data_IF_297676044713
#
_entry.id   IF_297676044713
#
_cell.length_a   1.000
_cell.length_b   1.000
_cell.length_c   1.000
_cell.angle_alpha   90.00
_cell.angle_beta   90.00
_cell.angle_gamma   90.00
#
_symmetry.space_group_name_H-M   'P 1'
#
loop_
_entity.id
_entity.type
_entity.pdbx_description
1 polymer ?
#
# COMPACT_ATOMS: atom_id res chain seq x y z
N UNK A 1 -31.02 -29.50 -23.34
CA UNK A 1 -30.88 -28.16 -22.60
C UNK A 1 -29.12 -28.07 -22.09
N UNK A 2 -28.14 -27.40 -22.78
CA UNK A 2 -26.93 -27.39 -22.10
C UNK A 2 -26.79 -25.85 -22.14
N UNK A 3 -26.48 -25.10 -21.39
CA UNK A 3 -26.14 -23.46 -21.47
C UNK A 3 -25.74 -23.00 -20.42
N UNK A 4 -24.79 -24.33 -19.76
CA UNK A 4 -24.12 -23.55 -18.62
C UNK A 4 -22.66 -23.81 -18.69
N UNK A 5 -22.16 -24.07 -19.31
CA UNK A 5 -20.29 -24.18 -19.40
C UNK A 5 -19.98 -22.62 -20.79
N UNK A 6 -20.80 -21.90 -20.89
CA UNK A 6 -19.90 -20.84 -21.92
C UNK A 6 -19.68 -19.99 -20.84
N UNK A 7 -20.38 -19.79 -19.91
CA UNK A 7 -20.01 -18.01 -19.49
C UNK A 7 -18.96 -18.21 -18.48
N UNK A 8 -18.51 -19.13 -17.83
CA UNK A 8 -17.14 -19.18 -16.96
C UNK A 8 -15.99 -18.37 -17.69
N UNK A 9 -15.66 -18.72 -18.60
CA UNK A 9 -14.79 -18.52 -19.88
C UNK A 9 -14.67 -17.38 -20.27
N UNK A 10 -16.25 -16.79 -20.48
CA UNK A 10 -16.47 -15.46 -21.22
C UNK A 10 -16.53 -14.58 -20.32
N UNK A 11 -16.62 -14.66 -19.14
CA UNK A 11 -16.38 -14.16 -17.75
C UNK A 11 -14.61 -14.25 -17.39
N UNK A 12 -13.69 -14.90 -17.46
CA UNK A 12 -12.60 -14.65 -17.16
C UNK A 12 -12.17 -14.26 -18.09
N UNK A 13 -12.56 -13.91 -19.78
CA UNK A 13 -11.55 -13.15 -20.74
C UNK A 13 -12.53 -11.71 -20.12
N UNK A 14 -13.81 -11.39 -20.10
CA UNK A 14 -14.19 -10.16 -19.88
C UNK A 14 -13.35 -9.14 -18.62
N UNK A 15 -13.30 -10.02 -17.72
CA UNK A 15 -12.21 -10.23 -16.32
C UNK A 15 -11.15 -9.29 -16.58
N UNK A 16 -10.87 -10.08 -17.32
CA UNK A 16 -8.92 -9.91 -18.08
C UNK A 16 -8.57 -8.84 -18.88
N UNK A 17 -10.24 -8.58 -19.57
CA UNK A 17 -9.94 -7.47 -20.90
C UNK A 17 -10.41 -5.86 -19.99
N UNK A 18 -11.26 -6.24 -19.29
CA UNK A 18 -11.71 -5.32 -18.39
C UNK A 18 -10.43 -4.51 -17.35
N UNK A 19 -9.90 -5.33 -16.44
CA UNK A 19 -8.49 -5.20 -15.55
C UNK A 19 -7.54 -4.86 -16.58
N UNK A 20 -7.51 -5.19 -18.13
CA UNK A 20 -6.12 -4.70 -19.32
C UNK A 20 -6.81 -3.05 -19.09
N UNK A 21 -7.95 -2.96 -19.80
CA UNK A 21 -8.74 -1.23 -20.48
C UNK A 21 -8.25 -0.79 -19.04
N UNK A 22 -9.07 -0.80 -18.04
CA UNK A 22 -8.44 -0.57 -16.06
C UNK A 22 -6.99 -0.02 -16.33
N UNK A 23 -6.29 -0.81 -16.13
CA UNK A 23 -4.78 -0.54 -17.02
C UNK A 23 -4.25 0.48 -17.27
N UNK A 24 -4.54 0.16 -18.70
CA UNK A 24 -4.44 0.56 -19.62
C UNK A 24 -4.83 2.59 -19.70
N UNK A 25 -5.56 2.39 -19.13
CA UNK A 25 -6.66 3.94 -18.56
C UNK A 25 -6.22 4.65 -17.52
N UNK A 26 -5.50 4.16 -16.37
CA UNK A 26 -4.68 4.21 -15.37
C UNK A 26 -3.54 4.78 -15.52
N UNK A 27 -2.53 4.31 -16.87
CA UNK A 27 -1.16 4.27 -17.27
C UNK A 27 -1.71 5.14 -18.17
N UNK A 28 -2.47 5.60 -18.48
CA UNK A 28 -2.67 6.84 -19.54
C UNK A 28 -3.07 7.69 -18.83
N UNK A 29 -3.94 8.10 -17.88
CA UNK A 29 -4.04 9.29 -16.97
C UNK A 29 -3.21 9.62 -16.17
N UNK A 30 -2.26 8.69 -15.66
CA UNK A 30 -0.87 8.86 -15.04
C UNK A 30 -0.23 9.70 -15.81
N UNK A 31 0.22 9.37 -17.58
CA UNK A 31 0.89 9.75 -18.69
C UNK A 31 0.40 11.08 -18.72
N UNK A 32 -0.52 11.37 -18.81
CA UNK A 32 -1.75 12.41 -19.15
C UNK A 32 -1.65 13.63 -17.63
N UNK A 33 -1.20 13.22 -16.92
CA UNK A 33 -0.98 14.36 -15.21
C UNK A 33 0.45 14.47 -14.89
N UNK A 34 0.85 14.01 -15.95
CA UNK A 34 2.41 14.62 -15.69
C UNK A 34 2.88 16.49 -16.37
N UNK A 35 2.69 17.16 -15.13
CA UNK A 35 2.87 18.50 -15.46
C UNK A 35 4.21 19.32 -16.42
N UNK A 36 3.49 19.81 -17.28
CA UNK A 36 4.64 20.51 -17.68
C UNK A 36 5.67 20.87 -16.76
N UNK A 37 7.06 20.88 -17.62
CA UNK A 37 7.97 21.30 -16.86
C UNK A 37 8.02 22.46 -16.45
N UNK A 38 7.89 23.26 -15.07
CA UNK A 38 8.00 24.52 -13.84
C UNK A 38 8.65 25.37 -14.96
N UNK A 39 8.18 26.28 -16.29
CA UNK A 39 8.48 27.21 -16.47
C UNK A 39 8.66 28.51 -15.45
N UNK A 40 8.52 28.36 -14.38
CA UNK A 40 8.37 29.28 -13.45
C UNK A 40 8.61 28.62 -11.70
N UNK A 41 8.40 29.59 -10.98
CA UNK A 41 8.81 29.25 -9.40
C UNK A 41 7.34 28.86 -8.82
N UNK A 42 6.89 27.80 -8.74
CA UNK A 42 5.18 27.79 -8.56
C UNK A 42 4.64 28.32 -7.16
N UNK A 43 4.01 29.72 -7.64
CA UNK A 43 3.43 30.83 -6.60
C UNK A 43 2.14 30.53 -5.64
N UNK A 44 1.30 29.40 -5.99
CA UNK A 44 0.44 28.86 -5.24
C UNK A 44 0.44 27.07 -4.88
N UNK A 45 0.02 26.77 -3.81
CA UNK A 45 -0.77 25.37 -4.34
C UNK A 45 -1.22 24.78 -4.51
N UNK A 46 -2.09 25.66 -5.71
CA UNK A 46 -3.05 24.76 -6.66
C UNK A 46 -1.93 24.54 -7.73
N UNK A 47 -1.07 24.95 -8.06
CA UNK A 47 0.51 25.35 -9.24
C UNK A 47 1.11 23.83 -8.71
N UNK A 48 1.55 23.82 -7.55
CA UNK A 48 2.54 23.06 -7.01
C UNK A 48 1.90 21.52 -6.85
N UNK A 49 0.61 21.13 -6.42
CA UNK A 49 -0.29 20.22 -5.99
C UNK A 49 -1.37 19.45 -6.94
N UNK A 50 -0.84 20.05 -8.04
CA UNK A 50 -2.19 20.18 -8.95
C UNK A 50 -3.69 20.51 -8.56
N UNK A 51 -4.12 21.23 -7.18
CA UNK A 51 -5.40 21.66 -6.35
C UNK A 51 -5.93 21.73 -5.65
N UNK A 52 -6.66 22.47 -5.21
CA UNK A 52 -7.18 22.63 -4.00
C UNK A 52 -7.00 22.44 -2.87
N UNK A 53 -5.65 22.72 -1.89
CA UNK A 53 -5.76 21.86 -0.17
C UNK A 53 -6.68 22.81 0.89
N UNK A 54 -7.78 22.26 1.25
CA UNK A 54 -8.55 22.92 2.39
C UNK A 54 -7.71 22.99 3.61
N UNK A 55 -7.81 23.97 4.32
CA UNK A 55 -7.20 24.00 5.66
C UNK A 55 -7.45 22.39 6.06
N UNK A 56 -6.37 22.20 6.98
CA UNK A 56 -5.79 20.98 7.80
C UNK A 56 -6.99 20.82 8.87
N UNK A 57 -8.06 20.37 9.10
CA UNK A 57 -9.49 20.38 10.24
C UNK A 57 -9.37 18.81 10.64
N UNK A 58 -10.14 18.23 11.44
CA UNK A 58 -10.31 16.67 11.63
C UNK A 58 -11.07 16.50 10.63
N UNK A 59 -12.61 17.14 10.05
CA UNK A 59 -13.27 17.12 9.33
C UNK A 59 -12.59 17.10 7.87
N UNK A 60 -11.87 17.76 7.36
CA UNK A 60 -11.07 18.14 5.87
C UNK A 60 -10.52 16.69 5.72
N UNK A 61 -9.39 16.04 7.00
CA UNK A 61 -8.79 15.33 6.85
C UNK A 61 -9.74 13.94 6.96
N UNK A 62 -10.42 13.77 7.36
CA UNK A 62 -11.56 12.33 6.98
C UNK A 62 -12.41 12.52 6.04
N UNK A 63 -12.88 13.33 5.77
CA UNK A 63 -13.70 14.18 4.06
C UNK A 63 -13.46 14.57 2.76
N UNK A 64 -11.98 14.98 2.91
CA UNK A 64 -11.28 15.09 1.61
C UNK A 64 -10.93 13.85 0.82
N UNK A 65 -11.71 13.54 -0.10
CA UNK A 65 -11.57 12.42 -0.84
C UNK A 65 -10.34 12.54 -2.47
N UNK A 66 -9.98 12.06 -2.87
CA UNK A 66 -8.65 12.14 -3.90
C UNK A 66 -8.72 10.73 -4.47
N UNK A 67 -9.58 10.53 -5.59
CA UNK A 67 -10.06 9.47 -5.61
C UNK A 67 -8.45 8.85 -6.96
N UNK A 68 -7.59 7.86 -6.57
CA UNK A 68 -6.64 7.14 -7.72
C UNK A 68 -6.94 5.76 -8.04
N UNK A 69 -7.68 6.44 -9.27
CA UNK A 69 -8.31 5.10 -10.10
C UNK A 69 -7.80 3.59 -10.33
N UNK A 70 -6.26 3.91 -10.30
CA UNK A 70 -5.41 2.87 -10.18
C UNK A 70 -5.57 1.94 -9.04
N UNK A 71 -4.92 3.10 -7.62
CA UNK A 71 -5.19 1.97 -6.49
C UNK A 71 -6.43 1.19 -6.39
N UNK A 72 -7.57 1.70 -7.07
CA UNK A 72 -8.96 1.44 -6.70
C UNK A 72 -9.14 0.75 -7.48
N UNK A 73 -8.92 0.51 -8.65
CA UNK A 73 -8.83 -0.75 -9.87
C UNK A 73 -8.41 -1.95 -9.10
N UNK A 74 -7.04 -2.03 -8.88
CA UNK A 74 -6.04 -2.84 -7.87
C UNK A 74 -6.91 -3.45 -6.43
N UNK A 75 -6.84 -2.67 -5.96
CA UNK A 75 -8.16 -3.17 -4.60
C UNK A 75 -9.70 -3.59 -5.13
N UNK A 76 -10.34 -3.29 -6.10
CA UNK A 76 -11.26 -3.91 -6.23
C UNK A 76 -10.78 -5.05 -6.84
N UNK A 77 -10.00 -5.16 -7.91
CA UNK A 77 -9.56 -6.89 -8.27
C UNK A 77 -9.31 -7.58 -7.36
N UNK A 78 -8.51 -6.88 -6.38
CA UNK A 78 -8.54 -7.62 -5.12
C UNK A 78 -9.78 -8.07 -4.10
N UNK A 79 -10.56 -7.50 -3.90
CA UNK A 79 -11.51 -7.95 -3.41
C UNK A 79 -11.85 -8.62 -4.33
N UNK A 80 -12.40 -8.81 -5.22
CA UNK A 80 -13.04 -9.51 -6.43
C UNK A 80 -12.54 -11.10 -6.39
N UNK A 81 -11.25 -11.34 -6.39
CA UNK A 81 -10.55 -12.16 -6.60
C UNK A 81 -10.66 -12.99 -5.30
N UNK A 82 -10.38 -12.14 -3.78
CA UNK A 82 -10.83 -12.86 -2.66
C UNK A 82 -12.24 -12.90 -2.30
N UNK A 83 -13.19 -12.63 -2.61
CA UNK A 83 -14.64 -12.90 -2.66
C UNK A 83 -15.07 -13.93 -3.44
N UNK A 84 -14.38 -13.93 -4.90
CA UNK A 84 -14.52 -14.98 -5.87
C UNK A 84 -13.95 -16.59 -5.02
N UNK A 85 -13.15 -16.80 -4.24
CA UNK A 85 -12.33 -17.74 -3.82
C UNK A 85 -13.16 -17.91 -2.73
N UNK A 86 -14.16 -16.72 -1.34
CA UNK A 86 -14.38 -17.10 -0.66
C UNK A 86 -15.82 -18.21 -1.11
N UNK A 87 -16.36 -17.42 -2.19
CA UNK A 87 -17.85 -18.12 -2.93
C UNK A 87 -17.71 -19.58 -3.39
N UNK A 88 -16.45 -19.72 -3.86
CA UNK A 88 -15.64 -20.96 -4.35
C UNK A 88 -16.20 -21.91 -3.67
N UNK A 89 -15.55 -22.00 -2.06
CA UNK A 89 -15.12 -22.60 -1.34
C UNK A 89 -16.57 -23.01 -0.55
N UNK A 90 -17.52 -21.80 -0.78
CA UNK A 90 -18.87 -22.39 0.18
C UNK A 90 -19.71 -22.95 -0.57
N UNK A 91 -19.70 -22.64 -1.99
CA UNK A 91 -20.31 -24.03 -2.60
C UNK A 91 -20.03 -24.99 -3.04
N UNK A 92 -18.43 -25.61 -2.86
CA UNK A 92 -17.64 -26.65 -2.36
C UNK A 92 -17.48 -27.08 -1.60
N UNK A 93 -17.84 -26.56 -0.52
CA UNK A 93 -17.90 -27.69 1.27
C UNK A 93 -19.37 -28.19 1.24
N UNK A 94 -19.50 -29.57 0.84
CA UNK A 94 -20.52 -30.10 1.79
C UNK A 94 -20.72 -30.61 3.08
N UNK A 95 -19.42 -30.22 3.34
CA UNK A 95 -18.93 -30.85 4.76
C UNK A 95 -18.95 -30.06 6.01
N UNK A 96 -19.68 -29.12 6.03
CA UNK A 96 -19.40 -27.90 7.12
C UNK A 96 -18.15 -27.18 7.50
N UNK A 97 -17.05 -27.44 6.83
CA UNK A 97 -15.81 -27.06 7.11
C UNK A 97 -15.76 -25.21 6.41
N UNK A 98 -16.54 -23.84 7.14
CA UNK A 98 -17.07 -23.22 6.37
C UNK A 98 -15.01 -22.14 6.20
N UNK A 99 -15.53 -21.12 5.68
CA UNK A 99 -14.26 -20.33 5.49
C UNK A 99 -14.74 -19.27 6.97
N UNK A 100 -13.51 -19.06 7.68
CA UNK A 100 -14.14 -18.24 8.80
C UNK A 100 -14.29 -16.37 8.73
N UNK A 101 -15.33 -16.40 8.69
CA UNK A 101 -15.60 -14.52 8.71
C UNK A 101 -14.95 -13.63 9.26
N UNK A 102 -14.36 -13.99 10.25
CA UNK A 102 -12.98 -12.56 10.69
C UNK A 102 -12.09 -12.47 9.51
N UNK A 103 -12.06 -13.39 8.82
CA UNK A 103 -10.95 -13.54 7.79
C UNK A 103 -10.91 -12.62 6.66
N UNK A 104 -12.33 -13.02 6.07
CA UNK A 104 -13.20 -11.84 5.12
C UNK A 104 -13.00 -10.68 5.80
N UNK A 105 -13.58 -10.42 6.60
CA UNK A 105 -13.72 -9.57 7.86
C UNK A 105 -12.54 -8.35 7.84
N UNK A 106 -11.15 -9.15 8.50
CA UNK A 106 -9.89 -8.69 8.16
C UNK A 106 -9.64 -7.96 6.62
N UNK A 107 -9.24 -8.72 5.63
CA UNK A 107 -8.87 -8.77 4.14
C UNK A 107 -9.63 -7.27 3.66
N UNK A 108 -11.41 -7.32 3.91
CA UNK A 108 -12.19 -6.21 3.66
C UNK A 108 -11.54 -5.08 4.20
N UNK A 109 -10.96 -4.83 5.95
CA UNK A 109 -10.95 -4.13 6.23
C UNK A 109 -9.52 -3.30 5.79
N UNK A 110 -8.48 -4.46 5.32
CA UNK A 110 -7.46 -4.29 5.13
C UNK A 110 -7.28 -3.48 3.83
N UNK A 111 -8.16 -3.76 3.12
CA UNK A 111 -8.36 -2.80 1.79
C UNK A 111 -9.29 -1.90 1.51
N UNK A 112 -9.98 -1.49 2.68
CA UNK A 112 -10.53 -0.07 2.85
C UNK A 112 -9.16 0.79 3.44
N UNK A 113 -8.47 0.18 4.57
CA UNK A 113 -7.13 1.08 4.80
C UNK A 113 -6.77 1.24 3.60
N UNK A 114 -5.74 0.74 2.98
CA UNK A 114 -5.48 1.00 1.59
C UNK A 114 -6.04 1.77 0.64
N UNK A 115 -7.71 1.52 0.43
CA UNK A 115 -8.34 2.86 -0.37
C UNK A 115 -8.25 4.03 0.49
N UNK A 116 -8.20 4.21 1.74
CA UNK A 116 -7.99 5.30 2.35
C UNK A 116 -6.73 5.95 2.85
N UNK A 117 -5.54 5.03 2.50
CA UNK A 117 -4.53 5.92 2.41
C UNK A 117 -4.08 6.08 1.04
N UNK A 118 -4.83 5.58 -0.19
CA UNK A 118 -4.25 6.01 -1.36
C UNK A 118 -5.42 7.14 -2.19
N UNK A 119 -6.06 7.24 -1.46
CA UNK A 119 -7.58 8.07 -2.02
C UNK A 119 -8.57 8.88 -0.63
N UNK A 120 -7.87 8.67 0.46
CA UNK A 120 -8.79 9.96 1.62
C UNK A 120 -8.01 10.68 1.96
N UNK A 121 -8.53 11.47 2.60
CA UNK A 121 -7.84 12.73 3.32
C UNK A 121 -6.14 12.51 3.48
N UNK A 122 -6.06 11.69 4.07
CA UNK A 122 -4.60 11.18 4.22
C UNK A 122 -3.64 11.66 3.17
N UNK A 123 -4.18 10.70 2.02
CA UNK A 123 -3.70 10.69 0.38
C UNK A 123 -3.59 12.45 -0.12
N UNK A 124 -4.79 13.03 -0.04
CA UNK A 124 -4.68 14.49 0.30
C UNK A 124 -3.74 15.48 0.83
N UNK A 125 -3.46 14.79 1.96
CA UNK A 125 -2.30 15.40 2.47
C UNK A 125 -1.12 15.55 2.92
N UNK A 126 -0.66 14.21 2.36
CA UNK A 126 0.71 13.68 2.49
C UNK A 126 1.56 14.44 1.71
N UNK A 127 0.89 14.98 -0.01
CA UNK A 127 2.01 15.68 -0.35
C UNK A 127 2.44 16.97 0.16
N UNK A 128 1.27 17.74 1.41
CA UNK A 128 1.46 18.66 1.66
C UNK A 128 2.02 18.68 3.37
N UNK A 129 2.09 17.42 4.02
CA UNK A 129 2.70 17.73 5.28
C UNK A 129 2.91 16.26 5.59
N UNK A 130 4.30 16.72 6.20
CA UNK A 130 5.24 15.37 6.58
C UNK A 130 4.75 14.50 7.76
N UNK A 131 3.74 14.81 8.61
CA UNK A 131 3.15 14.32 9.72
C UNK A 131 2.04 13.00 8.73
N UNK A 132 1.03 13.92 7.61
CA UNK A 132 0.19 13.24 6.86
C UNK A 132 0.93 12.37 5.39
N UNK A 133 2.42 12.18 5.61
CA UNK A 133 2.99 11.49 4.44
C UNK A 133 3.24 10.13 5.77
N UNK A 134 3.92 10.29 7.00
CA UNK A 134 4.25 9.57 7.91
C UNK A 134 2.67 8.75 8.31
N UNK A 135 1.78 9.15 8.86
CA UNK A 135 0.32 8.36 8.55
C UNK A 135 0.08 7.84 7.49
N UNK A 136 0.34 8.05 6.28
CA UNK A 136 -0.20 7.55 4.95
C UNK A 136 0.69 6.58 5.03
N UNK A 137 2.31 6.50 5.01
CA UNK A 137 3.13 5.00 5.03
C UNK A 137 2.97 4.39 6.21
N UNK A 138 2.50 4.69 7.50
CA UNK A 138 2.44 3.63 8.50
C UNK A 138 1.12 2.75 7.69
N UNK A 139 0.08 3.31 7.34
CA UNK A 139 -1.25 3.11 7.11
C UNK A 139 -1.05 1.69 5.59
N UNK A 140 0.09 2.26 4.84
CA UNK A 140 0.73 1.42 3.47
C UNK A 140 0.86 0.40 4.05
N UNK A 141 2.30 0.77 4.80
CA UNK A 141 3.20 0.09 5.43
C UNK A 141 3.49 -1.30 6.10
N UNK A 142 2.15 -0.87 7.10
CA UNK A 142 2.00 -1.66 8.32
C UNK A 142 0.48 -2.07 8.92
N UNK A 143 -0.63 -1.07 8.65
CA UNK A 143 -2.09 -1.27 9.37
C UNK A 143 -2.56 -2.42 7.99
N UNK A 144 -2.88 -1.67 6.56
CA UNK A 144 -3.75 -2.58 5.55
C UNK A 144 -2.72 -3.85 5.19
N UNK A 145 -1.67 -3.98 5.24
CA UNK A 145 -0.81 -4.88 5.17
C UNK A 145 -1.29 -6.19 6.30
N UNK A 146 -0.88 -5.61 7.32
CA UNK A 146 -1.36 -7.10 8.51
C UNK A 146 -2.78 -7.65 8.18
N UNK A 147 -3.81 -6.30 8.16
CA UNK A 147 -5.37 -7.26 7.86
C UNK A 147 -5.43 -7.75 6.69
N UNK A 148 -4.27 -7.59 5.38
CA UNK A 148 -4.60 -8.41 4.59
C UNK A 148 -4.08 -9.45 5.00
N UNK A 149 -2.81 -10.01 5.32
CA UNK A 149 -2.47 -11.23 5.70
C UNK A 149 -3.44 -11.64 6.72
N UNK A 150 -3.93 -11.38 7.53
CA UNK A 150 -4.65 -11.77 8.35
C UNK A 150 -5.95 -12.32 7.87
N UNK A 151 -6.40 -11.92 6.81
CA UNK A 151 -7.04 -12.53 5.83
C UNK A 151 -6.95 -13.80 5.16
N UNK A 152 -5.90 -14.52 5.04
CA UNK A 152 -5.23 -15.79 4.69
C UNK A 152 -5.34 -15.91 3.20
N UNK A 153 -4.85 -14.91 2.28
CA UNK A 153 -4.92 -14.89 0.99
C UNK A 153 -4.90 -16.16 0.16
N UNK A 154 -3.39 -16.88 0.74
CA UNK A 154 -2.61 -18.03 0.04
C UNK A 154 -3.40 -19.76 0.86
N UNK A 155 -3.97 -19.47 1.95
CA UNK A 155 -4.58 -20.47 2.36
C UNK A 155 -5.96 -20.92 1.59
N UNK A 156 -6.62 -19.24 1.60
CA UNK A 156 -8.05 -19.34 0.73
C UNK A 156 -7.52 -19.82 -0.86
N UNK A 157 -6.82 -19.33 -1.78
CA UNK A 157 -6.21 -20.20 -2.77
C UNK A 157 -6.13 -20.86 -2.96
N UNK A 158 -5.53 -22.00 -2.09
CA UNK A 158 -5.15 -23.68 -1.98
C UNK A 158 -5.97 -24.22 -1.41
N UNK A 159 -7.15 -24.01 -0.97
CA UNK A 159 -8.35 -24.99 -0.71
C UNK A 159 -9.78 -24.44 -1.41
N UNK A 160 -9.19 -23.11 -2.65
CA UNK A 160 -10.14 -22.81 -3.57
C UNK A 160 -9.89 -23.63 -4.42
N UNK A 161 -8.37 -24.25 -5.24
CA UNK A 161 -7.67 -24.52 -6.21
C UNK A 161 -6.70 -25.27 -5.33
N UNK A 162 -6.25 -26.75 -4.83
CA UNK A 162 -5.85 -27.63 -4.66
C UNK A 162 -4.84 -27.94 -5.56
N UNK A 163 -4.48 -27.70 -6.34
CA UNK A 163 -3.34 -28.30 -7.74
C UNK A 163 -2.43 -27.25 -7.81
N UNK A 164 -2.57 -25.91 -7.00
CA UNK A 164 -2.59 -24.57 -7.83
C UNK A 164 -1.18 -24.62 -6.17
N UNK A 165 0.10 -24.13 -6.31
CA UNK A 165 1.49 -23.70 -5.35
C UNK A 165 1.62 -22.75 -5.53
N UNK A 166 0.60 -21.24 -4.77
CA UNK A 166 1.50 -20.17 -5.12
C UNK A 166 2.52 -19.72 -5.07
N UNK A 167 3.44 -20.42 -3.73
CA UNK A 167 4.52 -20.13 -3.22
C UNK A 167 5.69 -20.84 -3.41
N UNK A 168 5.64 -21.94 -4.14
CA UNK A 168 6.27 -23.61 -4.14
C UNK A 168 7.59 -23.02 -4.99
N UNK A 169 7.03 -21.57 -6.16
CA UNK A 169 8.15 -21.64 -7.22
C UNK A 169 9.71 -21.15 -6.54
N UNK A 170 10.45 -21.43 -7.31
CA UNK A 170 11.86 -20.35 -7.02
C UNK A 170 11.31 -18.92 -6.40
N UNK A 171 10.80 -18.19 -7.48
CA UNK A 171 10.47 -17.47 -6.76
C UNK A 171 10.19 -16.74 -5.43
N UNK A 172 8.76 -17.63 -4.98
CA UNK A 172 8.17 -17.89 -3.73
C UNK A 172 8.92 -18.26 -2.52
N UNK A 173 9.92 -18.94 -2.95
CA UNK A 173 11.15 -19.32 -1.99
C UNK A 173 11.88 -18.75 -1.36
N UNK A 174 12.96 -17.70 -2.55
CA UNK A 174 13.63 -16.56 -2.33
C UNK A 174 12.40 -15.13 -1.63
N UNK A 175 11.65 -14.69 -2.18
CA UNK A 175 10.37 -13.76 -1.29
C UNK A 175 10.40 -14.45 -0.21
N UNK A 176 10.22 -15.46 0.41
CA UNK A 176 9.43 -16.08 1.49
C UNK A 176 11.10 -16.38 2.54
N UNK A 177 11.89 -16.02 2.08
CA UNK A 177 13.35 -16.35 2.84
C UNK A 177 13.43 -14.77 3.60
N UNK A 178 13.67 -15.12 5.32
CA UNK A 178 13.50 -14.72 6.09
C UNK A 178 14.42 -13.28 6.05
N UNK A 179 15.51 -13.58 5.85
CA UNK A 179 16.10 -12.29 5.30
C UNK A 179 16.32 -11.40 4.44
N UNK A 180 15.33 -12.17 2.99
CA UNK A 180 14.84 -11.07 1.79
C UNK A 180 13.49 -10.41 2.27
N UNK A 181 12.79 -11.05 3.27
CA UNK A 181 11.61 -9.95 2.92
C UNK A 181 12.02 -9.19 4.16
N UNK A 182 12.95 -9.43 5.26
CA UNK A 182 13.61 -8.21 5.99
C UNK A 182 13.93 -7.46 5.28
N UNK A 183 15.13 -7.43 4.57
CA UNK A 183 15.44 -6.45 3.45
C UNK A 183 15.03 -5.44 2.65
N UNK A 184 13.82 -6.35 2.04
CA UNK A 184 12.93 -5.72 0.86
C UNK A 184 11.54 -4.88 1.88
N UNK A 185 11.88 -5.06 2.98
CA UNK A 185 10.59 -4.54 3.79
C UNK A 185 11.37 -3.27 4.55
N UNK A 186 13.02 -3.35 5.25
CA UNK A 186 13.26 -2.57 5.90
C UNK A 186 14.41 -1.83 5.42
N UNK A 187 14.49 -1.87 3.64
CA UNK A 187 15.63 -1.07 3.66
C UNK A 187 15.01 0.20 2.89
N UNK A 188 14.23 0.55 2.30
CA UNK A 188 12.94 1.27 1.19
C UNK A 188 13.19 2.22 2.22
N UNK A 189 12.83 2.65 3.80
CA UNK A 189 12.56 3.55 4.56
C UNK A 189 13.78 4.68 4.73
N UNK A 190 15.06 3.94 5.29
CA UNK A 190 16.30 4.86 5.06
C UNK A 190 16.85 4.92 3.65
N UNK A 191 16.47 4.31 2.65
CA UNK A 191 16.65 4.67 1.59
C UNK A 191 15.84 5.95 1.08
N UNK A 192 14.83 6.10 1.25
CA UNK A 192 13.87 7.45 0.60
C UNK A 192 14.27 8.57 2.00
N UNK A 193 14.75 8.45 2.96
CA UNK A 193 14.79 9.53 3.53
C UNK A 193 16.02 9.90 3.61
N UNK A 194 17.31 9.24 3.65
CA UNK A 194 18.88 9.10 4.07
C UNK A 194 19.79 9.19 2.04
N UNK A 195 18.72 9.12 1.59
CA UNK A 195 19.41 9.56 0.10
C UNK A 195 19.16 10.83 -0.43
N UNK A 196 18.43 11.68 0.01
CA UNK A 196 17.41 12.51 -0.69
C UNK A 196 16.21 12.15 -1.42
N UNK A 197 16.12 11.02 -1.73
CA UNK A 197 14.81 10.39 -2.76
C UNK A 197 13.85 10.90 -2.67
N UNK A 198 13.00 11.40 -0.92
CA UNK A 198 11.62 11.77 -0.29
C UNK A 198 11.74 13.60 -1.22
N UNK A 199 12.92 14.20 -1.67
CA UNK A 199 12.59 15.53 -1.79
C UNK A 199 12.04 15.39 -3.20
N UNK A 200 12.61 14.55 -3.84
CA UNK A 200 12.62 14.10 -5.68
C UNK A 200 10.95 14.02 -5.47
N UNK A 201 10.53 12.73 -4.36
CA UNK A 201 9.03 11.99 -4.64
C UNK A 201 8.51 13.49 -4.40
N UNK A 202 8.56 14.10 -3.57
CA UNK A 202 7.55 15.30 -3.25
C UNK A 202 6.57 16.11 -4.21
N UNK A 203 7.29 16.52 -5.23
CA UNK A 203 7.02 16.81 -6.40
C UNK A 203 6.51 15.93 -7.60
N UNK A 204 7.50 14.73 -7.82
CA UNK A 204 7.07 13.96 -8.47
C UNK A 204 5.61 12.69 -8.14
N UNK A 205 4.86 12.64 -8.97
CA UNK A 205 3.48 11.72 -9.00
C UNK A 205 3.69 10.25 -8.70
N UNK A 206 4.52 10.18 -9.88
CA UNK A 206 4.92 8.96 -10.40
C UNK A 206 6.15 8.67 -9.38
N UNK A 207 6.87 9.44 -8.92
CA UNK A 207 7.90 8.42 -7.38
C UNK A 207 7.16 8.70 -6.38
N UNK A 208 6.29 9.48 -6.16
CA UNK A 208 4.99 9.14 -5.23
C UNK A 208 4.52 7.39 -4.91
N UNK A 209 3.71 7.73 -6.45
CA UNK A 209 3.15 6.13 -6.73
C UNK A 209 4.13 5.27 -6.39
N UNK A 210 5.29 5.23 -7.25
CA UNK A 210 6.15 3.95 -7.00
C UNK A 210 6.55 3.30 -5.60
N UNK A 211 7.16 4.55 -4.93
CA UNK A 211 7.15 4.32 -3.12
C UNK A 211 6.62 4.09 -2.74
N UNK A 212 4.88 4.47 -2.13
CA UNK A 212 3.97 4.08 -2.15
C UNK A 212 3.45 2.47 -2.50
N UNK A 213 3.87 1.79 -3.69
CA UNK A 213 3.73 0.67 -3.99
C UNK A 213 4.37 -0.20 -3.36
N UNK A 214 5.90 0.19 -3.48
CA UNK A 214 7.31 -0.50 -2.99
C UNK A 214 6.68 -0.84 -1.43
N UNK A 215 6.69 0.43 -0.84
CA UNK A 215 6.50 -0.07 0.37
C UNK A 215 5.27 -0.70 1.07
N UNK A 216 4.14 -0.79 0.10
CA UNK A 216 2.68 -1.57 0.50
C UNK A 216 3.01 -3.41 0.33
N UNK A 217 4.23 -3.31 -1.18
CA UNK A 217 4.20 -4.74 -1.82
C UNK A 217 5.16 -5.14 -1.12
N UNK A 218 6.25 -4.59 -0.57
CA UNK A 218 7.35 -4.96 0.44
C UNK A 218 6.55 -5.31 1.87
N UNK A 219 5.94 -4.51 2.54
CA UNK A 219 5.10 -4.93 3.72
C UNK A 219 4.36 -6.12 3.66
N UNK A 220 3.53 -6.08 2.67
CA UNK A 220 2.88 -7.51 2.66
C UNK A 220 3.87 -9.01 2.33
N UNK A 221 4.30 -8.70 2.00
CA UNK A 221 5.19 -9.68 1.76
C UNK A 221 6.04 -10.18 3.20
N UNK A 222 7.05 -9.08 3.65
CA UNK A 222 7.77 -8.80 5.27
C UNK A 222 6.26 -9.99 6.32
N UNK A 223 4.90 -8.96 6.16
CA UNK A 223 4.06 -9.67 7.19
C UNK A 223 3.33 -11.03 7.02
N UNK A 224 3.93 -11.46 5.64
CA UNK A 224 3.26 -12.63 5.28
C UNK A 224 4.03 -13.80 5.59
N UNK A 225 5.21 -13.36 5.74
CA UNK A 225 6.20 -14.02 6.27
C UNK A 225 6.49 -14.38 7.91
N UNK A 226 6.53 -12.75 8.26
CA UNK A 226 6.43 -12.93 9.45
C UNK A 226 5.18 -13.06 10.76
N UNK A 227 4.18 -13.03 10.24
CA UNK A 227 2.70 -13.35 10.53
C UNK A 227 2.89 -14.91 10.33
N UNK A 228 2.87 -15.06 9.61
CA UNK A 228 2.79 -16.40 8.78
C UNK A 228 1.64 -17.68 9.46
N UNK A 229 0.71 -16.68 8.97
CA UNK A 229 -0.78 -17.28 9.20
C UNK A 229 -1.08 -18.01 7.98
N UNK A 230 -0.36 -17.69 6.53
CA UNK A 230 -0.24 -18.55 5.50
C UNK A 230 0.51 -19.29 5.78
N UNK A 231 0.48 -20.81 4.95
CA UNK A 231 1.60 -21.75 5.24
C UNK A 231 2.37 -21.12 4.06
N UNK A 232 3.81 -20.82 4.29
CA UNK A 232 5.08 -20.99 3.41
C UNK A 232 5.92 -22.22 2.75
N UNK A 233 6.60 -22.08 1.69
CA UNK A 233 7.14 -23.15 1.64
C UNK A 233 8.64 -23.36 2.32
N UNK A 234 8.84 -23.09 3.50
CA UNK A 234 10.07 -23.14 4.38
C UNK A 234 9.05 -23.09 5.77
N UNK A 235 9.28 -23.88 6.72
CA UNK A 235 8.59 -23.45 7.81
C UNK A 235 9.80 -22.26 8.75
N UNK A 236 9.58 -21.56 9.21
CA UNK A 236 9.48 -20.70 10.14
C UNK A 236 9.99 -20.55 11.30
N UNK A 237 10.98 -21.12 12.11
CA UNK A 237 11.06 -20.84 14.05
C UNK A 237 10.36 -19.71 14.39
N UNK A 238 9.67 -19.79 15.26
CA UNK A 238 9.02 -18.47 16.21
C UNK A 238 9.84 -17.56 16.55
N UNK A 239 10.93 -17.77 16.85
CA UNK A 239 12.39 -16.89 17.34
C UNK A 239 12.57 -16.31 15.88
N UNK A 240 12.71 -16.51 14.94
CA UNK A 240 13.26 -16.31 13.42
C UNK A 240 12.27 -15.44 13.20
N UNK A 241 10.78 -15.40 13.64
CA UNK A 241 9.95 -14.27 13.04
C UNK A 241 10.14 -13.03 14.09
N UNK A 242 10.30 -13.44 15.29
CA UNK A 242 10.37 -12.52 16.26
C UNK A 242 11.38 -11.70 16.21
N UNK A 243 12.61 -12.58 15.74
CA UNK A 243 13.93 -11.51 15.35
C UNK A 243 13.73 -10.47 14.14
N UNK A 244 12.85 -10.78 12.98
CA UNK A 244 12.81 -10.08 12.06
C UNK A 244 11.80 -9.05 12.00
N UNK A 245 10.76 -8.97 13.26
CA UNK A 245 10.08 -8.06 13.80
C UNK A 245 10.67 -7.04 13.98
N UNK A 246 11.48 -7.39 15.01
CA UNK A 246 12.24 -6.49 15.84
C UNK A 246 13.91 -5.62 14.81
N UNK A 247 14.12 -6.65 14.02
CA UNK A 247 15.30 -6.43 13.01
C UNK A 247 14.52 -4.99 12.48
N UNK A 248 13.49 -5.02 12.04
CA UNK A 248 12.37 -4.25 11.17
C UNK A 248 12.32 -2.94 11.98
N UNK A 249 12.12 -2.97 13.42
CA UNK A 249 11.33 -2.02 14.09
C UNK A 249 12.35 -1.42 14.45
N UNK A 250 13.65 -2.08 14.58
CA UNK A 250 15.05 -1.70 15.09
C UNK A 250 15.37 -0.33 13.54
N UNK A 251 15.57 -1.03 12.48
CA UNK A 251 15.81 -0.03 11.32
C UNK A 251 14.80 1.45 10.94
N UNK A 252 13.80 0.73 11.39
CA UNK A 252 12.64 1.65 11.01
C UNK A 252 12.64 3.11 12.36
N UNK A 253 13.05 2.63 13.43
CA UNK A 253 13.23 3.55 14.71
C UNK A 253 14.69 4.06 14.39
N UNK A 254 15.50 3.13 14.22
CA UNK A 254 16.91 4.31 13.47
C UNK A 254 16.44 5.36 12.58
N UNK A 255 15.82 4.83 11.40
CA UNK A 255 16.14 5.95 10.54
C UNK A 255 14.98 7.25 11.02
N UNK A 256 13.80 6.87 11.39
CA UNK A 256 12.96 8.27 12.26
C UNK A 256 14.11 8.44 13.27
N UNK A 257 15.00 8.28 14.16
CA UNK A 257 15.37 8.98 15.12
C UNK A 257 16.74 10.01 14.02
N UNK A 258 17.26 9.27 12.89
CA UNK A 258 18.28 10.05 12.30
C UNK A 258 17.21 11.68 11.41
N UNK A 259 16.45 10.94 10.71
CA UNK A 259 15.11 12.00 10.24
C UNK A 259 14.86 12.79 11.44
N UNK A 260 14.32 12.64 12.35
CA UNK A 260 14.21 13.65 13.52
C UNK A 260 15.43 14.53 14.18
N UNK A 261 16.75 13.96 14.03
CA UNK A 261 17.98 14.90 14.46
C UNK A 261 18.24 15.60 13.65
N UNK A 262 17.73 15.55 11.89
CA UNK A 262 18.53 15.59 10.99
C UNK A 262 17.72 16.99 11.03
N UNK A 263 17.78 17.91 9.65
CA UNK A 263 17.43 18.94 8.86
C UNK A 263 15.79 18.85 8.54
N UNK A 264 15.13 19.46 8.70
CA UNK A 264 13.68 19.31 7.75
C UNK A 264 13.78 18.57 6.17
N UNK A 265 13.10 17.57 6.11
CA UNK A 265 12.83 16.70 4.77
C UNK A 265 12.09 17.87 3.98
N UNK A 266 12.66 17.77 2.47
CA UNK A 266 11.74 18.45 1.48
C UNK A 266 11.65 20.08 1.96
N UNK A 267 13.01 21.11 2.16
CA UNK A 267 12.28 22.03 3.18
C UNK A 267 11.96 23.09 2.07
N UNK A 268 12.52 23.10 0.37
CA UNK A 268 12.14 23.85 -0.85
C UNK A 268 10.48 23.87 -1.19
N UNK A 269 10.10 22.35 -1.71
CA UNK A 269 9.33 21.97 -1.44
C UNK A 269 7.90 22.30 -0.44
N UNK A 270 8.18 22.58 0.57
CA UNK A 270 7.14 22.71 1.31
C UNK A 270 7.28 24.02 1.41
N UNK A 271 8.28 25.06 1.10
CA UNK A 271 8.20 26.72 0.92
C UNK A 271 7.32 26.58 -0.13
N UNK A 272 7.34 26.90 -1.46
CA UNK A 272 6.65 26.23 -2.49
C UNK A 272 5.19 26.46 -2.44
N UNK A 273 4.64 25.24 -1.40
CA UNK A 273 3.01 25.10 -1.23
C UNK A 273 2.66 26.01 -0.50
N UNK A 274 3.36 27.21 -0.22
CA UNK A 274 3.03 29.20 0.76
C UNK A 274 1.73 28.47 1.58
N UNK A 275 1.38 27.19 2.33
CA UNK A 275 0.47 27.01 3.16
C UNK A 275 0.68 27.73 4.58
N UNK A 276 -0.51 28.65 4.59
CA UNK A 276 -0.66 29.64 5.48
C UNK A 276 -1.21 29.17 6.72
N UNK A 277 -1.65 28.10 6.60
CA UNK A 277 -2.44 27.09 8.25
C UNK A 277 -1.48 26.07 8.42
N UNK A 278 -0.39 25.76 7.34
CA UNK A 278 0.11 24.08 7.86
C UNK A 278 0.92 24.68 8.98
N UNK A 279 1.29 24.21 9.68
CA UNK A 279 1.95 23.95 11.23
C UNK A 279 3.58 24.23 11.38
N UNK A 280 4.30 24.48 11.82
CA UNK A 280 6.05 25.15 11.67
C UNK A 280 6.39 23.41 11.21
N UNK A 281 7.35 23.55 9.96
CA UNK A 281 7.85 22.50 9.68
C UNK A 281 8.96 21.58 10.40
N UNK A 282 9.93 21.92 11.24
CA UNK A 282 10.75 21.17 12.26
C UNK A 282 9.20 20.28 13.51
N UNK A 283 8.38 21.04 13.87
CA UNK A 283 7.27 20.37 14.31
C UNK A 283 6.25 19.45 13.97
N UNK A 284 6.35 19.62 12.37
CA UNK A 284 5.24 18.65 11.66
C UNK A 284 6.18 17.35 11.49
N UNK A 285 7.80 17.90 10.83
CA UNK A 285 8.40 16.83 10.71
C UNK A 285 8.66 15.56 12.45
N UNK A 286 8.93 16.45 13.60
CA UNK A 286 8.62 15.78 15.14
C UNK A 286 7.34 15.10 15.20
N UNK A 287 6.06 15.48 14.66
CA UNK A 287 4.87 14.83 14.86
C UNK A 287 4.89 13.59 13.63
N UNK A 288 5.53 13.77 12.33
CA UNK A 288 5.45 12.47 11.66
C UNK A 288 6.28 11.67 12.25
N UNK A 289 7.43 12.02 12.73
CA UNK A 289 8.56 10.78 13.42
C UNK A 289 8.05 10.13 14.24
N UNK A 290 7.25 10.71 15.29
CA UNK A 290 6.59 10.16 16.18
C UNK A 290 5.16 9.16 15.23
N UNK A 291 4.50 9.42 14.39
CA UNK A 291 3.84 8.52 13.70
C UNK A 291 4.11 7.40 13.19
N UNK A 292 4.62 7.44 12.40
CA UNK A 292 5.82 7.17 11.56
C UNK A 292 6.94 5.49 12.17
#
# INVERSE_FOLDING_TARGET
MESGGARAPFLRLACGEIAVMAGTLGLAVALGRTPPPPTGTAVHQHDALGYALPPLTRGAFVTEVRPDPIALLLLAAAAAAYLSGVRRLSRASKDGGGWPVWRTASWLAGLAVLAYATSGGVAAYAPALFSAHAAQYALLGAVGPVLLVYGAPLTLWRRARPDADPGGGPAGRALSHPVTALALYALPYPVLYLTGLFGYAQPSLALRLAAQAVVTVTAVLFLAVAAGVDPLPRAIRPQVRAWMLAGAIAVRAWTALVVLAGPPQAPEWYAALGLPWAPDRAADQRLGTLLG
#
